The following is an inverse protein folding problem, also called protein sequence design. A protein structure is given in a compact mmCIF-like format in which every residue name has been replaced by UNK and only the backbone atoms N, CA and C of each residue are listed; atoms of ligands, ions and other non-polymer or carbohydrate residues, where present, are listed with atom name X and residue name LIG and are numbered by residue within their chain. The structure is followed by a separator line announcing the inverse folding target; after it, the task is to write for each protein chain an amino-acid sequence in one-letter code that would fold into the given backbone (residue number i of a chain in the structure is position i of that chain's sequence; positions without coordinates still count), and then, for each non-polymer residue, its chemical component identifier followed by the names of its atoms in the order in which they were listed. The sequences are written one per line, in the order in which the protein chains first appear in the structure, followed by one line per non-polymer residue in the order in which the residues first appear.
data_IF_531226842395
#
_entry.id   IF_531226842395
#
_cell.length_a   1.000
_cell.length_b   1.000
_cell.length_c   1.000
_cell.angle_alpha   90.00
_cell.angle_beta   90.00
_cell.angle_gamma   90.00
#
_symmetry.space_group_name_H-M   'P 1'
#
loop_
_entity.id
_entity.type
_entity.pdbx_description
1 polymer ?
#
# COMPACT_ATOMS: atom_id res chain seq x y z
N UNK A 1 -10.64 17.78 -12.22
CA UNK A 1 -10.81 15.94 -11.94
C UNK A 1 -12.62 16.07 -11.67
N UNK A 2 -13.31 15.49 -12.37
CA UNK A 2 -14.87 15.23 -11.10
C UNK A 2 -14.69 14.51 -10.22
N UNK A 3 -15.07 15.38 -9.34
CA UNK A 3 -14.75 15.10 -7.62
C UNK A 3 -15.36 13.75 -7.66
N UNK A 4 -16.42 12.98 -8.21
CA UNK A 4 -16.89 11.29 -8.45
C UNK A 4 -15.64 10.55 -8.55
N UNK A 5 -14.82 10.72 -9.56
CA UNK A 5 -13.90 9.48 -10.18
C UNK A 5 -12.73 9.92 -8.96
N UNK A 6 -12.37 10.72 -8.24
CA UNK A 6 -11.73 11.10 -6.99
C UNK A 6 -11.83 10.21 -5.64
N UNK A 7 -13.37 10.39 -5.55
CA UNK A 7 -13.90 9.73 -4.76
C UNK A 7 -14.20 8.32 -4.57
N UNK A 8 -14.31 7.61 -5.85
CA UNK A 8 -14.32 6.44 -6.51
C UNK A 8 -12.97 5.54 -6.28
N UNK A 9 -12.08 6.39 -7.33
CA UNK A 9 -10.98 5.91 -6.81
C UNK A 9 -10.31 5.49 -4.94
N UNK A 10 -10.37 6.62 -4.39
CA UNK A 10 -10.45 6.50 -2.75
C UNK A 10 -10.98 5.78 -1.98
N UNK A 11 -12.52 5.05 -2.49
CA UNK A 11 -13.41 4.23 -1.73
C UNK A 11 -12.63 3.03 -2.23
N UNK A 12 -12.34 2.84 -3.72
CA UNK A 12 -11.66 1.79 -4.41
C UNK A 12 -10.40 1.41 -3.31
N UNK A 13 -9.64 2.20 -3.32
CA UNK A 13 -8.73 2.16 -2.62
C UNK A 13 -8.52 1.94 -0.86
N UNK A 14 -9.74 2.68 -0.13
CA UNK A 14 -9.87 2.22 1.14
C UNK A 14 -10.72 0.30 1.03
N UNK A 15 -11.34 0.10 0.08
CA UNK A 15 -12.03 -1.22 0.23
C UNK A 15 -11.07 -2.24 0.00
N UNK A 16 -9.52 -1.89 -1.17
CA UNK A 16 -8.49 -3.18 -1.49
C UNK A 16 -8.21 -3.38 0.04
N UNK A 17 -7.08 -2.16 0.44
CA UNK A 17 -6.53 -2.41 1.43
C UNK A 17 -7.30 -3.07 2.96
N UNK A 18 -8.49 -2.64 2.73
CA UNK A 18 -9.27 -3.30 4.13
C UNK A 18 -9.22 -5.06 3.72
N UNK A 19 -9.75 -5.07 2.58
CA UNK A 19 -9.84 -6.38 2.29
C UNK A 19 -8.62 -7.64 2.37
N UNK A 20 -7.90 -6.32 2.01
CA UNK A 20 -5.91 -6.74 1.82
C UNK A 20 -5.50 -7.31 3.59
N UNK A 21 -5.56 -6.17 4.65
CA UNK A 21 -5.07 -5.99 5.49
C UNK A 21 -6.06 -7.29 6.18
N UNK A 22 -7.33 -7.30 6.11
CA UNK A 22 -8.03 -8.91 6.32
C UNK A 22 -7.45 -10.05 6.07
N UNK A 23 -7.06 -10.15 4.78
CA UNK A 23 -5.66 -11.51 4.12
C UNK A 23 -4.77 -11.62 5.11
N UNK A 24 -4.10 -10.14 5.46
CA UNK A 24 -2.54 -10.62 5.95
C UNK A 24 -2.93 -11.29 7.33
N UNK A 25 -4.00 -10.40 7.80
CA UNK A 25 -4.11 -10.68 9.47
C UNK A 25 -4.22 -11.88 9.74
N UNK A 26 -5.20 -12.50 8.99
CA UNK A 26 -5.75 -13.87 9.10
C UNK A 26 -5.21 -14.89 8.41
N UNK A 27 -4.51 -14.75 7.37
CA UNK A 27 -3.71 -16.12 6.39
C UNK A 27 -2.31 -16.18 6.63
N UNK A 28 -2.19 -14.48 6.69
CA UNK A 28 -0.57 -14.39 6.72
C UNK A 28 0.32 -14.72 5.38
N UNK A 29 -0.54 -14.96 4.68
CA UNK A 29 -0.43 -14.87 2.86
C UNK A 29 -1.09 -14.13 2.12
N UNK A 30 -0.71 -13.22 1.09
CA UNK A 30 -1.88 -12.75 0.17
C UNK A 30 -2.09 -12.70 -0.76
N UNK A 31 -3.41 -13.39 -0.98
CA UNK A 31 -3.65 -14.25 -2.50
C UNK A 31 -3.45 -13.03 -3.56
N UNK A 32 -2.89 -13.16 -4.13
CA UNK A 32 -2.38 -13.02 -5.19
C UNK A 32 -3.98 -13.11 -6.37
N UNK A 33 -4.70 -13.13 -6.21
CA UNK A 33 -5.96 -12.66 -6.70
C UNK A 33 -6.21 -11.65 -6.55
N UNK A 34 -6.08 -11.12 -5.44
CA UNK A 34 -6.75 -9.59 -5.13
C UNK A 34 -5.99 -8.53 -5.55
N UNK A 35 -4.53 -8.45 -5.50
CA UNK A 35 -4.10 -7.30 -6.55
C UNK A 35 -3.86 -7.46 -8.04
N UNK A 36 -4.56 -8.95 -8.28
CA UNK A 36 -4.70 -9.01 -9.96
C UNK A 36 -5.79 -8.32 -10.24
N UNK A 37 -7.45 -8.86 -9.35
CA UNK A 37 -8.40 -7.89 -9.54
C UNK A 37 -8.14 -6.61 -9.76
N UNK A 38 -7.30 -5.63 -8.74
CA UNK A 38 -7.45 -4.33 -8.34
C UNK A 38 -6.27 -4.07 -9.57
N UNK A 39 -5.67 -4.23 -10.52
CA UNK A 39 -4.52 -3.90 -11.56
C UNK A 39 -5.48 -3.34 -12.36
N UNK A 40 -6.73 -4.09 -13.04
CA UNK A 40 -7.16 -3.30 -14.05
C UNK A 40 -8.03 -1.66 -13.17
N UNK A 41 -8.97 -1.87 -12.41
CA UNK A 41 -8.97 -0.37 -11.98
C UNK A 41 -8.03 0.65 -11.55
N UNK A 42 -6.95 0.01 -11.06
CA UNK A 42 -5.77 1.00 -10.91
C UNK A 42 -5.12 1.66 -12.16
N UNK A 43 -4.73 0.63 -12.80
CA UNK A 43 -4.69 1.22 -14.80
C UNK A 43 -5.36 1.94 -14.98
N UNK A 44 -6.67 1.89 -15.34
CA UNK A 44 -7.60 2.82 -15.71
C UNK A 44 -7.47 4.24 -15.03
N UNK A 45 -7.54 3.98 -13.49
CA UNK A 45 -7.47 5.46 -12.67
C UNK A 45 -6.15 5.97 -12.98
N UNK A 46 -4.62 5.31 -13.40
CA UNK A 46 -3.77 6.08 -13.60
C UNK A 46 -3.86 6.66 -15.08
N UNK A 47 -4.29 6.43 -15.83
CA UNK A 47 -4.49 6.26 -17.19
C UNK A 47 -5.07 7.86 -17.08
N UNK A 48 -6.44 7.83 -15.98
CA UNK A 48 -7.30 8.29 -16.24
C UNK A 48 -6.67 10.07 -15.65
N UNK A 49 -5.77 9.99 -15.01
CA UNK A 49 -5.10 11.06 -14.29
C UNK A 49 -3.93 11.00 -15.52
N UNK A 50 -3.34 10.63 -15.90
CA UNK A 50 -2.42 10.99 -17.10
C UNK A 50 -3.02 12.06 -18.03
N UNK A 51 -4.11 11.25 -18.80
CA UNK A 51 -4.92 11.55 -20.07
C UNK A 51 -5.93 13.36 -19.80
N UNK A 52 -6.53 13.28 -18.42
CA UNK A 52 -7.46 14.34 -18.35
C UNK A 52 -7.18 15.20 -17.39
N UNK A 53 -6.40 15.05 -16.43
CA UNK A 53 -5.70 15.89 -15.16
C UNK A 53 -4.34 16.39 -15.21
N UNK A 54 -3.77 15.93 -16.79
CA UNK A 54 -1.96 16.24 -17.74
C UNK A 54 -1.53 16.16 -16.02
N UNK A 55 -1.73 15.10 -15.05
CA UNK A 55 -0.37 14.93 -14.11
C UNK A 55 0.78 14.08 -14.89
N UNK A 56 2.00 14.49 -14.41
CA UNK A 56 3.47 14.74 -15.20
C UNK A 56 3.72 13.18 -14.44
N UNK A 57 3.97 12.51 -15.78
CA UNK A 57 4.33 10.74 -15.93
C UNK A 57 5.32 11.06 -14.33
N UNK A 58 6.22 12.05 -14.54
CA UNK A 58 7.03 11.52 -13.28
C UNK A 58 6.48 11.10 -11.91
N UNK A 59 5.14 12.52 -11.93
CA UNK A 59 4.16 12.36 -10.67
C UNK A 59 3.77 10.58 -10.26
N UNK A 60 2.99 10.01 -11.82
CA UNK A 60 2.46 8.37 -12.04
C UNK A 60 3.82 7.31 -11.49
N UNK A 61 5.43 7.85 -11.80
CA UNK A 61 6.18 6.90 -11.88
C UNK A 61 7.05 7.22 -10.16
N UNK A 62 6.49 7.90 -9.71
CA UNK A 62 6.71 7.95 -8.51
C UNK A 62 5.74 7.42 -7.37
N UNK A 63 4.24 7.29 -7.79
CA UNK A 63 3.73 6.97 -7.32
C UNK A 63 4.24 4.93 -7.08
N UNK A 64 4.81 4.84 -8.53
CA UNK A 64 4.80 3.33 -7.82
C UNK A 64 6.34 2.82 -7.10
N UNK A 65 7.45 3.53 -7.23
CA UNK A 65 8.34 3.70 -6.47
C UNK A 65 8.38 3.26 -5.24
N UNK A 66 7.75 3.12 -4.27
CA UNK A 66 7.40 2.29 -2.74
C UNK A 66 7.17 1.35 -3.26
N UNK A 67 6.18 0.88 -4.04
CA UNK A 67 5.77 -0.81 -3.89
C UNK A 67 6.40 -1.35 -5.28
N UNK A 68 7.67 -1.18 -6.20
CA UNK A 68 8.78 -0.93 -6.80
C UNK A 68 10.27 -1.74 -5.97
N UNK A 69 10.23 -0.58 -5.10
CA UNK A 69 10.98 -0.48 -3.77
C UNK A 69 11.38 -1.69 -2.50
N UNK A 70 9.48 -2.18 -2.15
CA UNK A 70 9.27 -3.16 -1.64
C UNK A 70 9.03 -4.91 -2.33
N UNK A 71 8.99 -4.74 -3.50
CA UNK A 71 9.66 -5.84 -4.08
C UNK A 71 10.82 -6.22 -4.24
N UNK A 72 11.55 -5.30 -4.95
CA UNK A 72 12.80 -5.63 -4.68
C UNK A 72 13.15 -5.72 -3.34
N UNK A 73 13.26 -5.30 -2.43
CA UNK A 73 13.49 -5.44 -1.08
C UNK A 73 12.98 -7.35 -1.09
N UNK A 74 11.71 -7.86 -1.25
CA UNK A 74 11.07 -8.86 -1.25
C UNK A 74 12.19 -9.68 -2.11
N UNK A 75 12.65 -9.53 -3.21
CA UNK A 75 13.86 -10.74 -3.88
C UNK A 75 14.98 -10.55 -3.52
N UNK A 76 15.76 -9.64 -2.82
CA UNK A 76 16.81 -9.72 -2.35
C UNK A 76 16.88 -10.31 -0.93
N UNK A 77 15.63 -10.44 0.00
CA UNK A 77 15.55 -10.75 1.38
C UNK A 77 15.55 -12.03 1.63
N UNK A 78 15.85 -13.26 0.47
CA UNK A 78 15.32 -14.68 0.64
C UNK A 78 13.85 -15.18 1.65
N UNK A 79 12.80 -14.39 1.25
CA UNK A 79 11.46 -14.08 1.56
C UNK A 79 11.20 -13.78 2.92
N UNK A 80 12.08 -12.84 3.42
CA UNK A 80 11.74 -11.99 4.82
C UNK A 80 10.20 -10.71 4.55
N UNK A 81 10.57 -10.32 3.44
CA UNK A 81 9.53 -9.39 2.77
C UNK A 81 8.45 -9.87 2.30
N UNK A 82 7.30 -9.81 2.13
CA UNK A 82 6.42 -10.63 1.38
C UNK A 82 6.23 -9.98 0.14
N UNK A 83 6.13 -10.50 -0.77
CA UNK A 83 5.53 -10.55 -2.49
C UNK A 83 4.61 -9.56 -2.17
N UNK A 84 3.75 -10.14 -1.58
CA UNK A 84 2.34 -9.31 -1.66
C UNK A 84 2.27 -7.74 -1.22
N UNK A 85 3.11 -7.44 0.00
CA UNK A 85 3.30 -6.20 0.17
C UNK A 85 3.41 -5.22 -0.70
N UNK A 86 4.61 -5.81 -1.66
CA UNK A 86 5.46 -4.98 -2.27
C UNK A 86 3.81 -4.29 -3.83
N UNK A 87 3.38 -5.59 -4.05
CA UNK A 87 2.38 -5.92 -5.17
C UNK A 87 0.91 -4.93 -4.12
N UNK A 88 0.11 -5.48 -3.31
CA UNK A 88 -0.67 -4.06 -2.66
C UNK A 88 -0.09 -2.73 -2.72
N UNK A 89 1.19 -2.36 -1.92
CA UNK A 89 1.60 -0.95 -2.33
C UNK A 89 1.87 -0.33 -4.02
N UNK A 90 1.84 -0.83 -4.96
CA UNK A 90 2.25 -1.02 -6.28
C UNK A 90 0.34 -0.77 -6.61
N UNK A 91 -0.46 -1.31 -6.03
CA UNK A 91 -1.98 -1.25 -6.59
C UNK A 91 -2.50 0.04 -5.81
N UNK A 92 -1.61 -0.04 -4.89
CA UNK A 92 -2.14 1.23 -4.06
C UNK A 92 -2.03 2.58 -4.95
N UNK A 93 -0.79 2.86 -5.30
CA UNK A 93 0.17 3.39 -5.98
C UNK A 93 -0.75 4.23 -7.39
N UNK A 94 -1.09 3.54 -8.00
CA UNK A 94 -2.06 3.05 -9.41
C UNK A 94 -3.23 3.61 -9.17
N UNK A 95 -3.58 2.97 -8.12
CA UNK A 95 -5.74 3.73 -7.34
C UNK A 95 -5.24 4.84 -7.34
N UNK A 96 -4.64 5.73 -6.15
CA UNK A 96 -4.71 6.68 -5.61
C UNK A 96 -3.53 7.71 -5.91
N UNK A 97 -2.57 7.30 -6.16
CA UNK A 97 -1.82 8.16 -7.12
C UNK A 97 -0.50 8.47 -5.79
N UNK A 98 0.55 9.03 -6.62
CA UNK A 98 2.24 9.89 -5.44
C UNK A 98 1.68 10.10 -4.30
N UNK A 99 0.88 11.14 -4.09
CA UNK A 99 1.20 11.64 -2.96
C UNK A 99 0.62 10.75 -1.32
N UNK A 100 -1.17 9.93 -2.03
CA UNK A 100 -1.42 9.39 -0.62
C UNK A 100 -0.98 8.20 -0.41
N UNK A 101 0.30 7.53 -1.47
CA UNK A 101 0.94 6.71 -1.55
C UNK A 101 1.86 6.60 -0.62
N UNK A 102 3.05 8.03 -0.89
CA UNK A 102 3.86 7.62 -0.12
C UNK A 102 3.76 7.87 0.83
N UNK A 103 2.68 8.76 1.45
CA UNK A 103 2.45 9.21 2.94
C UNK A 103 1.89 8.12 3.53
N UNK A 104 0.69 7.03 2.92
CA UNK A 104 0.53 6.12 3.61
C UNK A 104 1.56 4.93 3.78
N UNK A 105 2.29 4.96 2.93
CA UNK A 105 3.65 3.64 3.20
C UNK A 105 4.88 4.42 4.21
N UNK A 106 5.07 5.90 4.52
CA UNK A 106 5.59 6.10 5.36
C UNK A 106 5.14 6.29 6.67
N UNK A 107 3.87 6.69 6.67
CA UNK A 107 3.05 6.49 7.96
C UNK A 107 3.30 4.89 8.39
N UNK A 108 2.80 4.08 7.41
CA UNK A 108 2.42 2.46 7.80
C UNK A 108 3.59 2.12 8.17
N UNK A 109 4.93 2.59 7.68
CA UNK A 109 6.56 1.94 7.96
C UNK A 109 6.89 2.48 9.16
N UNK A 110 6.15 4.13 9.59
CA UNK A 110 6.28 4.53 11.16
C UNK A 110 5.60 3.75 12.34
N UNK A 111 4.60 3.93 11.55
CA UNK A 111 3.38 2.90 13.19
C UNK A 111 3.88 1.40 12.95
N UNK A 112 4.41 0.94 11.93
CA UNK A 112 4.91 -0.86 12.33
C UNK A 112 6.34 -0.71 13.22
N UNK A 113 7.50 0.21 12.46
CA UNK A 113 8.36 0.56 13.68
C UNK A 113 8.38 0.73 15.13
N UNK A 114 7.49 1.73 15.20
CA UNK A 114 7.23 1.70 16.74
C UNK A 114 6.38 0.49 17.31
N UNK A 115 5.67 -0.65 16.56
CA UNK A 115 5.49 -1.45 17.25
C UNK A 115 6.21 -2.61 17.48
N UNK A 116 7.11 -2.24 16.55
CA UNK A 116 7.95 -3.54 16.64
C UNK A 116 8.92 -3.10 17.80
N UNK A 117 9.46 -2.16 18.18
CA UNK A 117 10.12 -1.62 18.79
C UNK A 117 9.53 -1.53 20.19
N UNK A 118 8.48 -1.38 20.51
CA UNK A 118 7.48 -1.66 21.35
C UNK A 118 7.16 -2.91 22.25
N UNK A 119 6.98 -3.92 21.26
CA UNK A 119 6.69 -5.00 21.32
C UNK A 119 8.37 -5.98 21.69
N UNK A 120 9.41 -5.64 21.32
CA UNK A 120 10.91 -6.09 21.74
C UNK A 120 11.34 -5.44 22.78
N UNK A 121 10.71 -4.31 23.17
CA UNK A 121 10.93 -3.29 24.62
C UNK A 121 10.68 -4.20 26.07
N UNK A 122 9.34 -5.02 25.58
CA UNK A 122 8.40 -5.86 26.33
C UNK A 122 8.80 -7.44 26.22
N UNK A 123 9.79 -7.62 25.44
CA UNK A 123 10.13 -9.21 25.58
C UNK A 123 9.07 -9.90 24.86
N UNK A 124 8.08 -9.52 24.44
CA UNK A 124 7.32 -10.15 23.65
C UNK A 124 6.89 -10.71 22.11
N UNK A 125 8.31 -10.67 21.33
CA UNK A 125 8.72 -10.27 20.28
C UNK A 125 10.07 -10.92 20.20
N UNK A 126 9.90 -12.19 19.26
CA UNK A 126 11.50 -12.65 18.56
C UNK A 126 11.70 -11.28 17.55
N UNK A 127 13.25 -11.34 17.25
CA UNK A 127 13.28 -10.50 16.00
C UNK A 127 13.02 -11.20 14.56
N UNK A 128 12.64 -12.65 15.21
CA UNK A 128 12.02 -13.21 13.63
C UNK A 128 11.00 -13.52 13.57
N UNK A 129 9.82 -12.96 14.14
CA UNK A 129 8.40 -12.84 14.33
C UNK A 129 8.24 -11.90 13.20
N UNK A 130 6.78 -12.57 12.29
CA UNK A 130 6.62 -11.99 10.65
C UNK A 130 5.07 -11.12 11.39
N UNK A 131 5.72 -9.34 11.15
CA UNK A 131 4.41 -8.57 11.53
C UNK A 131 3.77 -8.49 10.03
N UNK A 132 2.46 -8.28 10.34
CA UNK A 132 1.62 -8.25 9.12
C UNK A 132 1.85 -6.60 8.64
N UNK A 133 2.29 -6.15 7.22
CA UNK A 133 2.87 -5.02 6.85
C UNK A 133 1.17 -3.86 6.83
N UNK A 134 0.07 -4.48 5.71
CA UNK A 134 -0.93 -4.37 5.43
C UNK A 134 -2.16 -3.52 6.26
N UNK A 135 -2.25 -4.11 7.22
CA UNK A 135 -2.98 -3.20 8.51
C UNK A 135 -2.43 -2.12 8.61
N UNK A 136 -0.89 -1.90 8.53
CA UNK A 136 -0.46 -0.26 8.81
C UNK A 136 -0.26 0.43 7.84
N UNK A 137 -0.26 0.03 6.68
CA UNK A 137 -0.38 0.09 5.14
C UNK A 137 -1.98 1.10 5.03
N UNK A 138 -2.85 0.54 5.57
CA UNK A 138 -4.19 0.23 5.64
C UNK A 138 -4.48 1.78 6.82
N UNK A 139 -4.19 1.98 7.56
CA UNK A 139 -4.67 3.06 9.08
C UNK A 139 -3.91 3.99 8.67
N UNK A 140 -2.20 4.20 7.73
CA UNK A 140 -1.56 5.36 6.95
C UNK A 140 -2.45 5.89 6.03
N UNK A 141 -3.17 5.19 5.27
CA UNK A 141 -3.87 5.68 3.76
C UNK A 141 -4.88 6.16 4.44
N UNK A 142 -5.65 5.75 6.28
CA UNK A 142 -6.95 6.25 6.73
C UNK A 142 -6.51 7.98 7.32
N UNK A 143 -5.18 7.38 7.17
CA UNK A 143 -4.38 9.23 8.12
C UNK A 143 -4.69 10.10 7.10
N UNK A 144 -3.97 9.63 6.28
CA UNK A 144 -3.94 10.67 4.97
C UNK A 144 -5.37 11.05 4.93
N UNK A 145 -6.62 10.22 4.27
CA UNK A 145 -7.81 10.82 4.44
C UNK A 145 -8.16 11.54 5.06
N UNK A 146 -7.67 11.62 6.80
CA UNK A 146 -8.49 12.46 8.00
C UNK A 146 -7.63 13.96 7.48
N UNK A 147 -6.64 13.86 6.95
CA UNK A 147 -5.88 15.29 7.16
C UNK A 147 -5.63 16.05 5.82
N UNK A 148 -6.03 15.38 4.42
CA UNK A 148 -6.33 15.53 3.01
C UNK A 148 -7.92 16.60 2.92
#
# INVERSE_FOLDING_TARGET
MNSMIRYAAGAAACLFLAVAAGQDVYRRQISLFLPAAFLLPGLFCCLWRLAMEGEDLYMEAAALLPGCGLCLLAGLSDGKVGWGDGLCTLILGLLAGAGPCIFAVSAGLLLLSLLCVFLLALRKADRNSRMPFLPFLAAGYILYLLFD
#
